data_IF_176247164133
#
_entry.id   IF_176247164133
#
_cell.length_a   1.000
_cell.length_b   1.000
_cell.length_c   1.000
_cell.angle_alpha   90.00
_cell.angle_beta   90.00
_cell.angle_gamma   90.00
#
_symmetry.space_group_name_H-M   'P 1'
#
loop_
_entity.id
_entity.type
_entity.pdbx_description
1 polymer ?
#
# COMPACT_ATOMS: atom_id res chain seq x y z
N UNK A 1 -22.95 -2.33 -32.36
CA UNK A 1 -22.08 -3.58 -31.54
C UNK A 1 -20.91 -3.55 -31.35
N UNK A 2 -19.91 -2.87 -32.18
CA UNK A 2 -18.50 -2.62 -31.75
C UNK A 2 -17.96 -2.27 -30.46
N UNK A 3 -18.91 -0.75 -30.64
CA UNK A 3 -18.99 0.13 -29.52
C UNK A 3 -19.02 -0.54 -27.77
N UNK A 4 -19.78 -1.67 -27.96
CA UNK A 4 -20.44 -2.38 -27.00
C UNK A 4 -19.24 -3.32 -26.24
N UNK A 5 -18.86 -4.11 -27.02
CA UNK A 5 -17.95 -4.88 -26.90
C UNK A 5 -16.36 -4.19 -26.24
N UNK A 6 -16.44 -2.56 -26.83
CA UNK A 6 -15.28 -1.56 -26.77
C UNK A 6 -15.16 -1.42 -25.13
N UNK A 7 -16.64 -0.86 -24.75
CA UNK A 7 -17.02 -1.18 -23.40
C UNK A 7 -16.96 -2.27 -22.16
N UNK A 8 -17.23 -3.05 -22.90
CA UNK A 8 -16.80 -4.23 -22.02
C UNK A 8 -15.28 -4.77 -21.87
N UNK A 9 -14.73 -4.60 -22.39
CA UNK A 9 -13.16 -4.95 -22.26
C UNK A 9 -12.70 -3.77 -21.94
N UNK A 10 -13.11 -2.35 -21.78
CA UNK A 10 -12.19 -1.76 -20.95
C UNK A 10 -13.04 -1.78 -19.73
N UNK A 11 -14.10 -1.95 -19.32
CA UNK A 11 -14.53 -2.23 -17.81
C UNK A 11 -14.14 -3.74 -17.45
N UNK A 12 -13.72 -4.75 -18.18
CA UNK A 12 -12.78 -5.61 -17.89
C UNK A 12 -11.53 -5.13 -17.21
N UNK A 13 -10.98 -4.88 -17.88
CA UNK A 13 -9.42 -3.88 -17.24
C UNK A 13 -9.11 -3.18 -16.28
N UNK A 14 -10.02 -2.55 -15.82
CA UNK A 14 -11.07 -1.77 -14.68
C UNK A 14 -11.23 -2.24 -13.78
N UNK A 15 -10.98 -4.01 -14.07
CA UNK A 15 -10.64 -5.24 -13.04
C UNK A 15 -9.82 -5.29 -12.48
N UNK A 16 -8.17 -5.24 -13.60
CA UNK A 16 -7.42 -6.00 -13.47
C UNK A 16 -6.34 -5.16 -12.85
N UNK A 17 -6.22 -4.86 -11.37
CA UNK A 17 -4.92 -4.13 -10.59
C UNK A 17 -5.19 -4.90 -9.50
N UNK A 18 -4.19 -6.44 -9.30
CA UNK A 18 -4.42 -7.14 -8.18
C UNK A 18 -3.82 -6.84 -6.85
N UNK A 19 -3.22 -5.35 -7.11
CA UNK A 19 -2.67 -4.09 -6.32
C UNK A 19 -2.40 -3.40 -6.60
N UNK A 20 -2.23 -1.69 -6.00
CA UNK A 20 -1.65 -1.10 -6.82
C UNK A 20 -0.75 -0.15 -5.65
N UNK A 21 -0.14 -0.07 -6.65
CA UNK A 21 1.43 1.44 -5.89
C UNK A 21 1.22 2.43 -5.61
N UNK A 22 2.02 2.86 -5.20
CA UNK A 22 2.09 4.68 -5.07
C UNK A 22 3.16 5.27 -4.44
N UNK A 23 3.66 6.50 -4.67
CA UNK A 23 4.45 7.19 -4.10
C UNK A 23 4.42 8.11 -3.04
N UNK A 24 4.81 8.09 -1.71
CA UNK A 24 4.24 9.32 -0.93
C UNK A 24 5.67 10.08 -0.85
N UNK A 25 5.39 11.33 -1.19
CA UNK A 25 6.83 12.20 -1.33
C UNK A 25 7.01 12.63 0.13
N UNK A 26 8.20 12.59 0.77
CA UNK A 26 8.83 12.99 1.85
C UNK A 26 8.57 14.20 2.24
N UNK A 27 8.49 14.41 3.33
CA UNK A 27 8.35 15.94 3.99
C UNK A 27 8.99 16.13 5.19
N UNK A 28 9.42 16.86 5.32
CA UNK A 28 9.91 17.71 6.66
C UNK A 28 9.23 18.21 7.46
N UNK A 29 9.29 18.12 9.14
CA UNK A 29 9.17 19.16 10.06
C UNK A 29 9.72 19.98 10.65
N UNK A 30 9.32 21.39 10.10
CA UNK A 30 10.20 22.68 10.59
C UNK A 30 10.64 22.64 12.04
N UNK A 31 9.93 22.14 12.17
CA UNK A 31 10.19 22.62 14.28
C UNK A 31 11.37 21.45 15.01
N UNK A 32 10.81 20.12 14.18
CA UNK A 32 11.74 18.63 14.97
C UNK A 32 13.11 18.39 13.47
N UNK A 33 12.84 18.78 12.73
CA UNK A 33 13.80 18.05 11.58
C UNK A 33 12.98 16.80 11.31
N UNK A 34 12.61 16.61 12.09
CA UNK A 34 12.13 14.77 11.34
C UNK A 34 11.67 14.52 10.06
N UNK A 35 11.73 13.70 9.33
CA UNK A 35 11.19 13.72 8.05
C UNK A 35 9.76 12.44 8.19
N UNK A 36 9.03 12.33 7.37
CA UNK A 36 8.02 12.17 7.29
C UNK A 36 6.73 11.62 5.78
N UNK A 37 6.20 10.86 6.21
CA UNK A 37 5.21 10.97 4.76
C UNK A 37 3.86 10.95 5.11
N UNK A 38 3.01 11.65 4.22
CA UNK A 38 1.67 11.33 4.27
C UNK A 38 0.82 10.13 3.53
N UNK A 39 0.26 9.83 3.97
CA UNK A 39 -1.09 8.74 3.65
C UNK A 39 -2.45 9.04 4.66
N UNK A 40 -3.77 8.80 3.54
CA UNK A 40 -4.51 9.17 3.69
C UNK A 40 -4.88 10.38 4.83
N UNK A 41 -4.26 11.35 5.11
CA UNK A 41 -4.27 12.35 5.84
C UNK A 41 -3.58 12.14 7.57
N UNK A 42 -3.13 11.11 7.56
CA UNK A 42 -2.71 10.30 8.16
C UNK A 42 -0.49 11.16 7.93
N UNK A 43 0.31 11.48 9.43
CA UNK A 43 1.20 11.39 9.62
C UNK A 43 2.02 10.26 9.84
N UNK A 44 3.01 9.79 9.03
CA UNK A 44 4.08 8.45 9.16
C UNK A 44 5.81 9.11 9.45
N UNK A 45 5.57 8.82 10.62
CA UNK A 45 7.71 9.26 10.39
C UNK A 45 8.39 8.62 10.12
N UNK A 46 9.46 8.67 9.25
CA UNK A 46 10.84 7.62 8.97
C UNK A 46 11.65 7.39 9.58
N UNK A 47 12.03 5.92 9.66
CA UNK A 47 12.96 5.52 10.39
C UNK A 47 13.24 4.45 10.41
N UNK A 48 14.72 4.10 10.55
CA UNK A 48 15.60 3.03 10.19
C UNK A 48 15.80 2.66 11.53
N UNK A 49 15.04 2.39 12.93
CA UNK A 49 15.40 1.60 13.79
C UNK A 49 14.56 0.21 13.55
N UNK A 50 15.12 -0.80 14.18
CA UNK A 50 14.34 -2.07 13.28
C UNK A 50 13.19 -2.52 13.88
N UNK A 51 12.76 -2.68 13.06
CA UNK A 51 10.48 -3.02 12.84
C UNK A 51 10.06 -1.67 12.78
N UNK A 52 10.61 -0.32 12.23
CA UNK A 52 10.28 0.47 12.12
C UNK A 52 9.83 1.29 10.99
N UNK A 53 11.11 0.56 9.97
CA UNK A 53 11.36 1.02 9.04
C UNK A 53 10.40 0.60 7.76
N UNK A 54 9.29 0.23 8.16
CA UNK A 54 8.22 -0.30 7.15
C UNK A 54 6.80 -0.70 8.46
N UNK A 55 5.78 -0.31 7.88
CA UNK A 55 4.10 -0.46 8.37
C UNK A 55 3.42 -1.02 7.48
N UNK A 56 2.93 -1.81 7.79
CA UNK A 56 1.66 -3.15 7.33
C UNK A 56 0.60 -2.82 8.38
N UNK A 57 -0.58 -2.44 7.68
CA UNK A 57 -1.70 -2.60 8.79
C UNK A 57 -3.13 -2.54 7.18
N UNK A 58 -4.33 -2.99 8.04
CA UNK A 58 -5.23 -3.27 7.74
C UNK A 58 -5.91 -2.05 7.51
N UNK A 59 -6.40 -1.01 6.29
CA UNK A 59 -7.36 0.09 6.21
C UNK A 59 -8.98 -0.63 5.49
N UNK A 60 -9.69 -0.33 5.84
CA UNK A 60 -10.96 -0.56 5.55
C UNK A 60 -11.04 -2.33 4.79
N UNK A 61 -10.81 -2.87 3.48
CA UNK A 61 -10.61 -3.90 3.02
C UNK A 61 -9.28 -4.07 2.49
N UNK A 62 -8.31 -3.53 2.58
CA UNK A 62 -7.03 -3.03 2.10
C UNK A 62 -5.91 -3.24 2.97
N UNK A 63 -5.25 -4.34 2.56
CA UNK A 63 -4.03 -4.35 3.26
C UNK A 63 -2.89 -3.82 2.81
N UNK A 64 -2.62 -2.77 3.68
CA UNK A 64 -1.44 -0.96 3.10
C UNK A 64 -0.11 -1.91 3.32
N UNK A 65 1.21 -1.44 2.60
CA UNK A 65 2.15 -1.32 3.05
C UNK A 65 3.02 -0.11 2.78
N UNK A 66 3.67 0.52 3.49
CA UNK A 66 3.88 1.47 3.30
C UNK A 66 5.92 1.50 3.49
N UNK A 67 6.74 1.74 2.91
CA UNK A 67 8.50 1.96 3.06
C UNK A 67 8.21 3.30 4.02
N UNK A 68 9.00 3.44 4.85
CA UNK A 68 9.20 4.32 6.44
C UNK A 68 10.65 4.39 6.62
N UNK A 69 11.97 3.71 5.32
CA UNK A 69 13.04 4.12 5.91
C UNK A 69 13.35 5.34 5.69
N UNK A 70 14.47 5.58 6.55
CA UNK A 70 14.87 7.18 6.62
C UNK A 70 16.18 7.39 6.03
N UNK A 71 16.76 6.23 5.80
CA UNK A 71 18.54 6.47 5.15
C UNK A 71 18.26 6.03 3.82
N UNK A 72 17.30 5.87 2.56
CA UNK A 72 16.72 5.69 1.39
C UNK A 72 16.95 6.85 0.90
N UNK A 73 18.04 7.41 -0.40
CA UNK A 73 18.11 8.36 -0.69
C UNK A 73 17.31 9.13 -1.50
N UNK A 74 16.30 8.73 -1.82
CA UNK A 74 14.79 8.75 -2.59
C UNK A 74 14.00 9.78 -2.50
N UNK A 75 13.86 10.55 -3.00
CA UNK A 75 12.51 11.89 -2.21
C UNK A 75 11.25 11.47 -1.89
N UNK A 76 10.66 10.12 -2.41
CA UNK A 76 9.66 9.49 -2.35
C UNK A 76 10.21 8.20 -1.34
N UNK A 77 8.78 7.96 -0.63
CA UNK A 77 8.84 6.11 -0.66
C UNK A 77 7.60 5.48 -1.23
N UNK A 78 7.81 4.33 -1.27
CA UNK A 78 7.00 3.40 -2.09
C UNK A 78 5.65 2.78 -1.07
N UNK A 79 4.49 2.51 -1.59
CA UNK A 79 3.66 2.02 -0.41
C UNK A 79 2.92 0.75 -1.77
N UNK A 80 2.43 0.06 -0.89
CA UNK A 80 0.94 -0.80 -2.15
C UNK A 80 -0.05 -1.18 -0.93
N UNK A 81 -1.20 -1.33 -1.93
CA UNK A 81 -2.18 -2.04 -1.14
C UNK A 81 -2.53 -3.36 -2.16
N UNK A 82 -3.27 -3.90 -1.32
CA UNK A 82 -3.98 -5.20 -2.12
C UNK A 82 -5.22 -5.07 -1.47
N UNK A 83 -6.68 -4.85 -1.77
CA UNK A 83 -7.66 -4.77 -1.28
C UNK A 83 -8.43 -6.26 -1.62
N UNK A 84 -9.31 -6.85 -0.72
CA UNK A 84 -10.27 -7.80 -0.41
C UNK A 84 -10.70 -7.98 -2.10
N UNK A 85 -11.58 -7.36 -3.00
CA UNK A 85 -12.14 -7.75 -3.93
C UNK A 85 -10.95 -7.72 -5.23
N UNK A 86 -9.71 -7.24 -5.19
CA UNK A 86 -8.76 -7.40 -5.78
C UNK A 86 -7.91 -8.85 -5.40
N UNK A 87 -8.25 -9.66 -4.45
CA UNK A 87 -7.76 -10.54 -4.22
C UNK A 87 -8.04 -11.86 -4.92
N UNK A 88 -7.59 -12.71 -5.26
CA UNK A 88 -8.04 -13.37 -6.45
C UNK A 88 -8.65 -14.64 -5.59
N UNK A 89 -9.72 -15.09 -6.14
CA UNK A 89 -10.51 -16.03 -6.00
C UNK A 89 -9.97 -17.58 -5.63
N UNK A 90 -8.90 -17.58 -6.55
CA UNK A 90 -8.46 -18.96 -7.09
C UNK A 90 -7.03 -18.82 -6.47
N UNK A 91 -6.88 -18.03 -5.38
CA UNK A 91 -5.93 -17.99 -4.16
C UNK A 91 -6.05 -19.43 -3.62
N UNK A 92 -4.98 -20.69 -3.10
CA UNK A 92 -5.60 -20.87 -2.03
C UNK A 92 -5.06 -20.94 -0.79
N UNK A 93 -5.22 -19.69 -0.40
CA UNK A 93 -5.17 -18.74 0.99
C UNK A 93 -6.40 -18.02 1.26
N UNK A 94 -7.06 -17.76 1.87
CA UNK A 94 -8.11 -17.12 2.35
C UNK A 94 -7.94 -15.46 2.54
N UNK A 95 -8.86 -14.57 2.49
CA UNK A 95 -8.52 -13.63 2.80
C UNK A 95 -8.33 -13.36 4.53
N UNK A 96 -8.77 -14.03 5.31
CA UNK A 96 -8.25 -13.76 6.64
C UNK A 96 -7.10 -14.13 6.87
N UNK A 97 -6.49 -15.33 6.46
CA UNK A 97 -5.13 -15.74 6.42
C UNK A 97 -3.94 -15.61 5.56
N UNK A 98 -4.67 -14.24 4.65
CA UNK A 98 -3.75 -13.36 4.18
C UNK A 98 -3.25 -12.10 4.67
N UNK A 99 -4.64 -11.56 5.50
CA UNK A 99 -4.41 -10.42 6.14
C UNK A 99 -4.24 -10.53 7.68
N UNK A 100 -4.16 -12.19 8.15
CA UNK A 100 -3.51 -12.40 9.60
C UNK A 100 -1.75 -12.54 8.82
N UNK A 101 -1.27 -13.64 7.99
CA UNK A 101 0.11 -13.66 7.46
C UNK A 101 0.87 -12.08 7.76
N UNK A 102 0.51 -11.23 6.80
CA UNK A 102 0.54 -9.90 6.40
C UNK A 102 0.80 -9.12 8.00
N UNK A 103 0.06 -8.72 8.74
CA UNK A 103 -0.08 -8.35 9.67
C UNK A 103 0.73 -9.35 10.88
N UNK A 104 1.56 -10.17 11.25
CA UNK A 104 2.06 -10.80 11.86
C UNK A 104 3.34 -10.81 11.16
N UNK A 105 3.70 -10.70 10.14
CA UNK A 105 5.30 -9.96 9.72
C UNK A 105 5.97 -9.03 10.06
N UNK A 106 5.05 -7.99 11.00
CA UNK A 106 5.47 -6.52 11.93
C UNK A 106 5.73 -7.07 12.82
N UNK A 107 6.12 -8.36 13.77
CA UNK A 107 6.44 -8.48 14.96
C UNK A 107 7.80 -8.58 15.14
#
# INVERSE_FOLDING_TARGET
MRALYSLLVLLAFATLSSAYTFQLKKEGDAESGEEYVMYNDQKYDLSDEPGKSSLTFLEDDCVVYLDLSKTEPSPFREGNAICKNMFPSSTHQTWEEYVEERLSEVK
#
